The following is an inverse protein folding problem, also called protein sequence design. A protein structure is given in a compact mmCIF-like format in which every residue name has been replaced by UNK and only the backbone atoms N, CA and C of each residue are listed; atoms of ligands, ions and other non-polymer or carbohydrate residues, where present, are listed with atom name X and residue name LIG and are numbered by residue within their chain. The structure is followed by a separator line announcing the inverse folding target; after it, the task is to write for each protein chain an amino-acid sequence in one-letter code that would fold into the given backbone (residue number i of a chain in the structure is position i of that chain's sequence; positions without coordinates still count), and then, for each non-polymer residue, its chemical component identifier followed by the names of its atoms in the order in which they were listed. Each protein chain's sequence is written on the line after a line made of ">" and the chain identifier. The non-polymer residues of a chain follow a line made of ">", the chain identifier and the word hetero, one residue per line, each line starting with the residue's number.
data_IF_238302782875
#
_entry.id   IF_238302782875
#
_cell.length_a   1.000
_cell.length_b   1.000
_cell.length_c   1.000
_cell.angle_alpha   90.00
_cell.angle_beta   90.00
_cell.angle_gamma   90.00
#
_symmetry.space_group_name_H-M   'P 1'
#
loop_
_entity.id
_entity.type
_entity.pdbx_description
1 polymer ?
#
# COMPACT_ATOMS: atom_id res chain seq x y z
N UNK A 1 -6.70 14.13 19.16
CA UNK A 1 -8.08 14.32 18.74
C UNK A 1 -8.01 14.78 17.09
N UNK A 2 -8.22 14.16 16.18
CA UNK A 2 -8.43 14.27 14.30
C UNK A 2 -9.19 15.40 14.28
N UNK A 3 -8.60 16.55 13.11
CA UNK A 3 -9.78 17.59 12.89
C UNK A 3 -10.36 17.56 11.93
N UNK A 4 -11.38 18.21 11.80
CA UNK A 4 -12.25 18.10 10.59
C UNK A 4 -11.42 18.95 9.39
N UNK A 5 -11.60 18.47 8.31
CA UNK A 5 -11.26 19.43 7.39
C UNK A 5 -11.73 20.76 7.38
N UNK A 6 -11.29 22.08 7.35
CA UNK A 6 -11.92 23.41 7.44
C UNK A 6 -12.72 24.04 6.08
N UNK A 7 -13.78 24.88 6.63
CA UNK A 7 -14.41 25.44 5.57
C UNK A 7 -13.35 25.92 4.63
N UNK A 8 -12.34 26.24 4.18
CA UNK A 8 -11.74 26.89 2.75
C UNK A 8 -11.43 25.43 2.35
N UNK A 9 -11.36 24.20 2.38
CA UNK A 9 -11.28 23.08 2.51
C UNK A 9 -12.59 22.36 1.31
N UNK A 10 -13.89 23.13 2.16
CA UNK A 10 -15.10 22.22 1.75
C UNK A 10 -15.22 23.04 0.70
N UNK A 11 -14.96 24.37 0.61
CA UNK A 11 -15.07 25.16 -0.23
C UNK A 11 -14.30 25.47 -1.67
N UNK A 12 -13.39 24.64 -1.51
CA UNK A 12 -12.26 24.54 -2.49
C UNK A 12 -12.57 23.12 -3.23
N UNK A 13 -13.62 22.22 -2.62
CA UNK A 13 -14.32 21.32 -3.52
C UNK A 13 -15.58 21.04 -3.48
N UNK A 14 -16.44 22.22 -3.31
CA UNK A 14 -17.54 22.49 -3.82
C UNK A 14 -18.55 21.47 -2.70
N UNK A 15 -17.92 21.61 -1.50
CA UNK A 15 -18.86 20.45 -0.67
C UNK A 15 -19.69 21.54 0.33
N UNK A 16 -20.95 20.53 0.41
CA UNK A 16 -21.73 21.47 1.58
C UNK A 16 -22.11 20.18 2.30
N UNK A 17 -22.29 20.47 3.81
CA UNK A 17 -22.57 19.41 4.67
C UNK A 17 -21.74 19.79 5.96
N UNK A 18 -22.18 18.28 6.49
CA UNK A 18 -21.52 17.91 8.00
C UNK A 18 -20.22 17.32 7.78
N UNK A 19 -18.67 17.03 7.70
CA UNK A 19 -18.23 16.20 7.52
C UNK A 19 -18.15 15.29 9.09
N UNK A 20 -18.32 14.00 8.29
CA UNK A 20 -18.16 12.64 9.07
C UNK A 20 -16.91 11.80 9.15
N UNK A 21 -16.47 11.92 10.29
CA UNK A 21 -14.90 10.93 10.28
C UNK A 21 -15.37 9.66 9.34
N UNK A 22 -14.58 9.05 8.45
CA UNK A 22 -14.79 7.37 8.49
C UNK A 22 -13.60 6.71 9.38
N UNK A 23 -14.58 5.87 9.84
CA UNK A 23 -13.58 4.93 10.90
C UNK A 23 -12.24 3.88 9.94
N UNK A 24 -11.04 4.21 10.49
CA UNK A 24 -10.25 2.83 9.58
C UNK A 24 -8.81 4.07 8.99
N UNK A 25 -8.12 3.55 8.60
CA UNK A 25 -6.86 4.17 7.75
C UNK A 25 -5.69 4.81 9.04
N UNK A 26 -5.37 6.00 8.85
CA UNK A 26 -4.81 6.69 10.00
C UNK A 26 -5.37 7.53 10.74
N UNK A 27 -7.21 7.54 10.44
CA UNK A 27 -8.06 8.36 11.68
C UNK A 27 -8.47 9.41 10.98
N UNK A 28 -7.39 9.89 9.38
CA UNK A 28 -7.71 11.64 9.23
C UNK A 28 -8.93 11.31 7.56
N UNK A 29 -9.42 10.53 7.53
CA UNK A 29 -10.40 10.51 6.21
C UNK A 29 -11.76 10.42 6.38
N UNK A 30 -12.25 11.83 6.06
CA UNK A 30 -13.61 12.60 6.44
C UNK A 30 -14.50 12.22 5.15
N UNK A 31 -15.64 12.24 5.55
CA UNK A 31 -17.03 12.22 4.44
C UNK A 31 -17.56 13.38 4.17
N UNK A 32 -18.05 13.95 3.16
CA UNK A 32 -19.04 15.04 3.09
C UNK A 32 -19.75 14.26 1.76
N UNK A 33 -21.22 14.28 1.89
CA UNK A 33 -22.13 13.64 1.42
C UNK A 33 -21.49 12.32 -0.27
N UNK A 34 -21.13 12.53 -1.57
CA UNK A 34 -20.28 11.46 -1.63
C UNK A 34 -19.18 11.64 -2.01
N UNK A 35 -18.00 12.49 -1.36
CA UNK A 35 -16.61 13.39 -1.81
C UNK A 35 -16.21 12.23 -0.13
N UNK A 36 -14.83 11.97 -0.23
CA UNK A 36 -14.16 11.52 0.77
C UNK A 36 -13.31 12.42 0.83
N UNK A 37 -12.31 12.93 1.53
CA UNK A 37 -11.73 14.00 1.95
C UNK A 37 -10.25 13.22 2.86
N UNK A 38 -9.10 13.49 2.46
CA UNK A 38 -8.11 13.10 3.51
C UNK A 38 -6.63 14.13 3.18
N UNK A 39 -6.22 14.13 4.39
CA UNK A 39 -4.83 15.00 3.79
C UNK A 39 -4.27 14.46 2.33
N UNK A 40 -3.20 14.97 2.09
CA UNK A 40 -2.97 14.47 0.50
C UNK A 40 -0.73 14.28 1.40
N UNK A 41 -0.99 14.70 1.85
CA UNK A 41 0.42 14.47 2.35
C UNK A 41 1.79 14.87 1.49
N UNK A 42 2.15 13.86 1.21
CA UNK A 42 3.10 14.53 -0.53
C UNK A 42 2.60 14.72 -1.49
N UNK A 43 2.31 15.95 -1.60
CA UNK A 43 1.41 16.68 -2.57
C UNK A 43 1.88 16.26 -4.01
N UNK A 44 3.32 16.12 -4.31
CA UNK A 44 3.47 15.67 -5.51
C UNK A 44 3.12 13.64 -5.78
N UNK A 45 3.05 13.33 -5.20
CA UNK A 45 2.65 11.60 -5.37
C UNK A 45 1.10 12.41 -5.31
N UNK A 46 0.25 12.43 -4.38
CA UNK A 46 -1.23 12.96 -4.84
C UNK A 46 -1.17 13.35 -6.06
N UNK A 47 -1.29 14.42 -6.69
CA UNK A 47 -1.61 14.87 -8.25
C UNK A 47 -0.85 13.92 -9.13
N UNK A 48 0.13 13.47 -9.24
CA UNK A 48 -0.03 12.35 -10.31
C UNK A 48 -0.68 10.88 -9.76
N UNK A 49 -1.06 10.54 -8.83
CA UNK A 49 -2.11 9.39 -8.87
C UNK A 49 -2.97 9.59 -8.91
N UNK A 50 -3.57 11.07 -8.45
CA UNK A 50 -5.34 12.08 -9.30
C UNK A 50 -5.01 11.92 -10.43
N UNK A 51 -3.99 12.67 -11.58
CA UNK A 51 -3.91 12.31 -12.28
C UNK A 51 -4.36 10.54 -13.09
N UNK A 52 -3.66 10.06 -12.80
CA UNK A 52 -3.52 8.47 -13.43
C UNK A 52 -5.11 8.05 -12.73
N UNK A 53 -5.77 8.21 -11.61
CA UNK A 53 -6.92 7.71 -11.13
C UNK A 53 -8.11 8.48 -12.08
N UNK A 54 -7.87 9.49 -12.42
CA UNK A 54 -8.88 10.23 -13.58
C UNK A 54 -8.73 9.68 -15.09
N UNK A 55 -7.56 9.78 -15.39
CA UNK A 55 -7.42 8.97 -16.99
C UNK A 55 -7.78 7.07 -16.44
N UNK A 56 -7.60 6.40 -15.61
CA UNK A 56 -8.05 5.20 -15.60
C UNK A 56 -9.32 4.42 -16.47
N UNK A 57 -9.09 3.76 -17.15
CA UNK A 57 -9.96 2.93 -17.89
C UNK A 57 -11.04 2.42 -16.80
N UNK A 58 -12.92 2.52 -17.30
CA UNK A 58 -12.85 1.44 -16.30
C UNK A 58 -12.72 0.57 -16.37
N UNK A 59 -12.79 -1.05 -15.39
CA UNK A 59 -12.81 -2.41 -15.18
C UNK A 59 -13.82 -3.16 -14.78
N UNK A 60 -14.07 -3.93 -15.47
CA UNK A 60 -14.62 -5.22 -14.60
C UNK A 60 -13.90 -6.02 -13.12
N UNK A 61 -12.93 -5.71 -13.54
CA UNK A 61 -12.30 -6.84 -12.02
C UNK A 61 -11.77 -5.98 -11.37
N UNK A 62 -12.13 -4.51 -11.12
CA UNK A 62 -11.74 -3.58 -10.02
C UNK A 62 -12.41 -2.30 -10.47
N UNK A 63 -12.69 -1.47 -9.28
CA UNK A 63 -13.03 -0.33 -9.50
C UNK A 63 -11.63 0.26 -8.47
N UNK A 64 -11.90 2.07 -8.63
CA UNK A 64 -10.92 2.95 -8.06
C UNK A 64 -11.78 4.25 -7.49
N UNK A 65 -11.56 4.74 -6.55
CA UNK A 65 -12.13 6.12 -6.28
C UNK A 65 -11.90 6.95 -7.26
N UNK A 66 -12.45 7.66 -8.24
CA UNK A 66 -12.18 8.99 -8.99
C UNK A 66 -11.71 10.03 -8.08
N UNK A 67 -10.99 11.28 -8.31
CA UNK A 67 -10.33 11.81 -7.59
C UNK A 67 -11.27 13.12 -8.40
N UNK A 68 -11.51 14.30 -7.42
CA UNK A 68 -12.57 15.76 -7.67
C UNK A 68 -11.35 16.60 -7.57
N UNK A 69 -11.69 17.25 -8.81
CA UNK A 69 -10.93 18.36 -8.60
C UNK A 69 -11.10 19.67 -7.75
N UNK A 70 -10.50 20.00 -7.50
CA UNK A 70 -10.80 21.43 -6.77
C UNK A 70 -10.73 22.32 -7.42
N UNK A 71 -11.66 23.75 -6.93
CA UNK A 71 -12.25 25.01 -7.94
C UNK A 71 -11.04 25.47 -9.06
N UNK A 72 -10.24 25.27 -7.87
CA UNK A 72 -8.96 25.82 -9.45
C UNK A 72 -8.59 24.81 -10.40
N UNK A 73 -9.17 24.12 -10.46
CA UNK A 73 -8.81 23.13 -11.47
C UNK A 73 -7.63 21.87 -10.76
N UNK A 74 -7.31 22.28 -9.89
CA UNK A 74 -5.85 21.37 -9.05
C UNK A 74 -6.53 19.80 -8.63
N UNK A 75 -5.56 19.20 -8.52
CA UNK A 75 -6.17 17.76 -7.72
C UNK A 75 -6.20 17.74 -6.06
N UNK A 76 -5.23 18.72 -5.73
CA UNK A 76 -5.12 19.21 -3.83
C UNK A 76 -5.32 20.95 -4.06
N UNK A 77 -6.11 20.64 -2.85
CA UNK A 77 -5.89 22.14 -2.27
C UNK A 77 -5.76 22.39 -0.66
N UNK A 78 -5.37 23.24 -0.27
CA UNK A 78 -4.73 23.33 1.31
C UNK A 78 -4.18 22.52 1.94
N UNK A 79 -3.71 21.84 1.19
CA UNK A 79 -3.11 20.38 1.86
C UNK A 79 -3.58 19.04 1.94
N UNK A 80 -5.26 19.15 1.15
CA UNK A 80 -6.48 17.50 1.58
C UNK A 80 -6.24 17.87 -0.05
N UNK A 81 -6.89 16.20 0.00
CA UNK A 81 -7.25 15.51 -1.88
C UNK A 81 -8.46 15.16 -1.56
N UNK A 82 -9.36 15.23 -2.40
CA UNK A 82 -10.65 14.66 -2.47
C UNK A 82 -10.84 13.52 -3.21
N UNK A 83 -11.69 12.85 -3.41
CA UNK A 83 -12.42 11.32 -4.54
C UNK A 83 -13.78 11.48 -4.42
N UNK A 84 -14.59 10.33 -5.05
CA UNK A 84 -15.86 10.27 -4.87
C UNK A 84 -15.93 8.52 -3.99
N UNK A 85 -16.28 8.56 -3.11
CA UNK A 85 -17.03 7.37 -2.20
C UNK A 85 -17.89 6.32 -3.08
N UNK A 86 -16.58 5.09 -2.67
CA UNK A 86 -17.26 3.88 -2.85
C UNK A 86 -17.88 3.16 -2.00
N UNK A 87 -18.82 2.49 -2.30
CA UNK A 87 -19.71 1.52 -1.87
C UNK A 87 -18.30 0.08 -1.89
N UNK A 88 -18.38 0.18 0.02
CA UNK A 88 -18.03 -1.57 0.29
C UNK A 88 -17.46 -1.89 1.37
N UNK A 89 -16.95 -2.39 1.89
CA UNK A 89 -15.93 -2.35 3.31
C UNK A 89 -14.88 -3.43 3.07
N UNK A 90 -13.50 -3.03 3.50
CA UNK A 90 -12.73 -4.31 3.46
C UNK A 90 -12.53 -5.13 4.03
N UNK A 91 -12.07 -6.17 3.90
CA UNK A 91 -12.57 -7.45 4.22
C UNK A 91 -10.87 -8.65 4.06
N UNK A 92 -9.85 -8.54 4.87
CA UNK A 92 -9.00 -9.02 4.98
C UNK A 92 -8.59 -10.40 4.81
N UNK A 93 -9.98 -10.76 5.13
CA UNK A 93 -10.11 -12.48 5.01
C UNK A 93 -9.95 -12.91 3.03
N UNK A 94 -10.35 -12.31 2.33
CA UNK A 94 -10.75 -12.21 1.05
C UNK A 94 -9.11 -12.17 0.07
N UNK A 95 -8.50 -13.09 1.20
CA UNK A 95 -6.93 -12.86 0.89
C UNK A 95 -6.70 -13.32 -0.92
N UNK A 96 -6.93 -14.29 -1.39
CA UNK A 96 -6.89 -14.54 -2.92
C UNK A 96 -7.81 -13.76 -3.54
N UNK A 97 -8.83 -13.40 -3.50
CA UNK A 97 -9.52 -11.69 -3.99
C UNK A 97 -9.06 -11.02 -4.19
N UNK A 98 -8.59 -10.06 -2.62
CA UNK A 98 -7.45 -8.61 -2.92
C UNK A 98 -6.24 -8.91 -3.89
N UNK A 99 -6.01 -10.39 -3.71
CA UNK A 99 -4.24 -10.48 -4.66
C UNK A 99 -5.20 -10.70 -6.13
N UNK A 100 -5.94 -11.15 -6.47
CA UNK A 100 -6.71 -11.02 -7.59
C UNK A 100 -6.92 -9.70 -8.58
N UNK A 101 -7.69 -8.68 -7.34
CA UNK A 101 -7.90 -7.15 -7.83
C UNK A 101 -6.62 -6.49 -7.90
N UNK A 102 -5.58 -7.14 -7.07
CA UNK A 102 -4.24 -6.07 -7.28
C UNK A 102 -3.44 -6.57 -8.30
N UNK A 103 -3.64 -7.66 -8.76
CA UNK A 103 -3.00 -8.21 -10.24
C UNK A 103 -3.44 -7.69 -11.45
N UNK A 104 -5.18 -7.03 -11.39
CA UNK A 104 -5.92 -6.86 -12.47
C UNK A 104 -5.21 -5.20 -12.44
N UNK A 105 -5.21 -4.61 -11.33
CA UNK A 105 -5.23 -3.32 -11.17
C UNK A 105 -3.40 -3.28 -11.63
N UNK A 106 -2.96 -3.92 -11.50
CA UNK A 106 -1.17 -3.57 -11.80
C UNK A 106 -0.97 -3.85 -13.10
N UNK A 107 -2.02 -4.66 -13.84
CA UNK A 107 -1.67 -4.68 -15.44
C UNK A 107 -2.63 -3.63 -16.48
N UNK A 108 -3.67 -2.70 -15.58
CA UNK A 108 -3.96 -2.03 -15.88
C UNK A 108 -2.78 -0.77 -16.27
N UNK A 109 -2.02 -0.75 -14.85
CA UNK A 109 -1.36 0.54 -14.90
C UNK A 109 0.16 0.47 -15.18
N UNK A 110 0.18 -1.01 -15.92
CA UNK A 110 1.77 -1.47 -16.31
C UNK A 110 2.42 -0.53 -17.17
N UNK A 111 1.92 0.28 -18.20
CA UNK A 111 2.70 0.56 -18.77
C UNK A 111 2.88 2.12 -18.81
N UNK A 112 2.82 2.74 -17.28
CA UNK A 112 2.93 3.89 -16.54
C UNK A 112 4.48 4.48 -16.62
N UNK A 113 4.71 5.14 -17.10
CA UNK A 113 6.24 6.03 -16.64
C UNK A 113 6.76 5.86 -15.65
N UNK A 114 7.77 5.51 -14.94
CA UNK A 114 8.14 5.76 -13.79
C UNK A 114 8.19 7.02 -13.29
N UNK A 115 7.24 7.44 -11.88
CA UNK A 115 7.26 8.47 -11.19
C UNK A 115 8.63 9.12 -11.03
N UNK A 116 9.26 10.39 -10.94
CA UNK A 116 10.27 11.02 -10.39
C UNK A 116 9.91 12.00 -9.26
N UNK A 117 8.99 11.48 -8.54
CA UNK A 117 8.80 12.07 -7.12
C UNK A 117 9.02 10.67 -5.99
N UNK A 118 9.50 9.35 -7.21
CA UNK A 118 10.01 8.31 -5.85
C UNK A 118 11.29 9.04 -5.35
N UNK A 119 12.43 9.35 -6.21
CA UNK A 119 13.60 9.93 -5.53
C UNK A 119 13.57 10.54 -4.12
N UNK A 120 12.29 11.57 -4.43
CA UNK A 120 12.22 12.43 -3.33
C UNK A 120 11.71 12.13 -1.90
N UNK A 121 11.00 11.04 -2.15
CA UNK A 121 10.46 10.09 -0.79
C UNK A 121 11.32 10.06 0.26
N UNK A 122 10.97 9.95 1.35
CA UNK A 122 12.16 9.99 2.34
C UNK A 122 11.34 9.70 3.83
N UNK A 123 10.20 9.12 3.67
CA UNK A 123 9.35 8.55 4.29
C UNK A 123 9.48 6.68 4.63
N UNK A 124 9.18 6.39 6.21
CA UNK A 124 9.50 4.81 6.68
C UNK A 124 9.56 3.74 5.42
N UNK A 125 8.15 4.18 4.92
CA UNK A 125 8.36 2.91 3.83
C UNK A 125 8.76 3.13 2.35
N UNK A 126 9.16 3.93 1.92
CA UNK A 126 10.12 4.74 1.13
C UNK A 126 11.79 3.83 1.56
N UNK A 127 12.17 4.18 3.08
CA UNK A 127 13.32 3.80 3.75
C UNK A 127 13.38 1.77 3.27
N UNK A 128 12.22 1.46 3.89
CA UNK A 128 11.95 -0.30 3.34
C UNK A 128 12.14 -0.84 2.49
N UNK A 129 11.38 -0.10 1.61
CA UNK A 129 11.36 -0.21 -0.27
C UNK A 129 12.61 -0.30 -0.61
N UNK A 130 13.96 0.71 -0.72
CA UNK A 130 15.12 0.67 -0.55
C UNK A 130 15.89 0.03 0.29
N UNK A 131 15.54 -0.56 1.45
CA UNK A 131 16.19 -1.63 1.72
C UNK A 131 16.31 -2.85 1.21
N UNK A 132 15.16 -3.06 1.30
CA UNK A 132 14.52 -4.31 0.47
C UNK A 132 15.17 -4.88 -0.55
N UNK A 133 15.81 -3.39 -1.66
CA UNK A 133 16.11 -3.75 -2.85
C UNK A 133 17.55 -3.35 -3.01
N UNK A 134 18.32 -3.26 -2.21
CA UNK A 134 19.87 -3.24 -1.69
C UNK A 134 20.72 -1.46 -2.36
N UNK A 135 19.40 -0.96 -2.23
CA UNK A 135 19.56 0.69 -2.57
C UNK A 135 20.02 1.61 -1.56
N UNK A 136 19.70 0.87 -0.18
CA UNK A 136 20.10 1.26 1.20
C UNK A 136 21.13 -0.15 1.86
N UNK A 137 21.56 0.26 3.15
CA UNK A 137 22.13 -0.31 3.69
C UNK A 137 20.96 -0.97 4.73
N UNK A 138 21.06 -2.26 5.22
CA UNK A 138 19.56 -2.73 6.47
C UNK A 138 20.32 -2.28 7.89
N UNK A 139 20.43 -0.74 8.02
CA UNK A 139 21.03 -0.51 9.11
C UNK A 139 19.48 0.30 10.26
N UNK A 140 19.98 0.08 11.27
CA UNK A 140 18.56 0.33 11.93
C UNK A 140 18.73 -0.32 13.67
N UNK A 141 17.76 -0.54 14.39
CA UNK A 141 17.79 -0.92 15.81
C UNK A 141 18.56 -2.49 15.99
N UNK A 142 19.64 -2.49 17.26
CA UNK A 142 20.05 -3.93 17.57
C UNK A 142 19.41 -5.15 17.30
N UNK A 143 17.98 -5.25 17.28
CA UNK A 143 16.94 -6.31 17.37
C UNK A 143 16.76 -6.36 16.08
N UNK A 144 16.26 -4.99 15.38
CA UNK A 144 15.78 -5.32 14.38
C UNK A 144 16.86 -6.08 12.91
N UNK A 145 18.48 -5.54 13.59
CA UNK A 145 19.55 -5.92 12.61
C UNK A 145 19.63 -8.07 12.75
N UNK A 146 18.90 -7.96 13.85
CA UNK A 146 19.11 -9.59 14.56
C UNK A 146 17.85 -10.59 13.50
N UNK A 147 16.75 -9.81 13.45
CA UNK A 147 15.92 -10.46 12.88
C UNK A 147 15.60 -10.60 11.06
N UNK A 148 16.31 -9.30 10.73
CA UNK A 148 16.28 -9.25 9.47
C UNK A 148 17.55 -9.88 8.74
N UNK A 149 18.50 -10.30 9.33
CA UNK A 149 19.78 -10.72 8.91
C UNK A 149 19.72 -12.00 8.05
N UNK A 150 18.62 -13.22 8.71
CA UNK A 150 18.41 -14.27 7.62
C UNK A 150 17.48 -14.26 6.12
N UNK A 151 17.39 -12.45 5.84
CA UNK A 151 16.29 -12.20 4.85
C UNK A 151 17.26 -11.53 4.26
N UNK A 152 18.18 -10.85 4.82
CA UNK A 152 19.37 -9.82 4.09
C UNK A 152 20.56 -11.85 3.68
N UNK A 153 20.65 -12.53 4.40
CA UNK A 153 21.46 -13.27 3.81
C UNK A 153 21.17 -14.00 2.79
N UNK A 154 19.77 -14.35 3.19
CA UNK A 154 18.86 -15.01 2.12
C UNK A 154 18.69 -14.64 0.75
N UNK A 155 18.95 -13.29 0.54
CA UNK A 155 18.53 -12.17 -0.58
C UNK A 155 19.35 -12.52 -1.84
N UNK A 156 18.80 -12.63 -3.07
CA UNK A 156 19.58 -12.59 -4.51
C UNK A 156 19.29 -11.75 -5.32
N UNK A 157 20.12 -11.45 -6.37
CA UNK A 157 19.51 -10.49 -7.01
C UNK A 157 18.44 -10.78 -7.80
N UNK A 158 17.73 -10.20 -8.32
CA UNK A 158 16.30 -10.50 -9.25
C UNK A 158 16.81 -9.58 -10.94
N UNK A 159 16.17 -10.18 -12.14
CA UNK A 159 16.26 -9.15 -13.22
C UNK A 159 14.67 -9.46 -13.40
N UNK A 160 13.80 -8.91 -12.68
CA UNK A 160 12.41 -8.73 -13.25
C UNK A 160 12.22 -7.20 -13.57
N UNK A 161 10.91 -6.86 -14.96
CA UNK A 161 10.83 -5.47 -14.97
C UNK A 161 10.05 -4.78 -13.67
N UNK A 162 10.85 -3.75 -13.60
CA UNK A 162 10.18 -2.93 -12.76
C UNK A 162 8.48 -2.23 -13.36
N UNK A 163 7.66 -1.67 -12.41
CA UNK A 163 6.63 -0.95 -13.24
C UNK A 163 5.91 -0.35 -12.00
N UNK A 164 5.06 0.86 -12.01
CA UNK A 164 4.13 1.33 -11.17
C UNK A 164 3.12 0.05 -10.48
N UNK A 165 3.14 -0.33 -9.03
CA UNK A 165 2.36 -1.12 -8.17
C UNK A 165 1.59 -0.56 -6.85
N UNK A 166 0.99 -1.10 -6.25
CA UNK A 166 0.36 -0.68 -4.71
C UNK A 166 0.80 -1.67 -4.20
N UNK A 167 1.91 -1.06 -3.29
CA UNK A 167 2.55 -1.79 -1.84
C UNK A 167 1.71 -2.02 -0.68
N UNK A 168 0.12 -1.82 -0.68
CA UNK A 168 -0.31 -2.12 0.63
C UNK A 168 -1.80 -2.34 0.90
N UNK A 169 -1.76 -3.91 -0.49
CA UNK A 169 -3.39 -4.35 -0.59
C UNK A 169 -4.24 -4.61 0.25
N UNK A 170 -3.75 -5.74 1.47
CA UNK A 170 -4.89 -6.24 2.20
C UNK A 170 -5.80 -5.45 2.77
N UNK A 171 -5.21 -4.12 3.86
CA UNK A 171 -6.13 -3.11 4.30
C UNK A 171 -7.11 -2.28 3.04
N UNK A 172 -6.37 -2.23 1.66
CA UNK A 172 -7.19 -1.47 0.90
C UNK A 172 -8.18 -1.51 -0.17
N UNK A 173 -8.74 -2.83 0.21
CA UNK A 173 -9.58 -3.58 -0.99
C UNK A 173 -10.67 -3.76 -0.06
N UNK A 174 -11.86 -2.89 -0.72
CA UNK A 174 -12.99 -3.20 0.12
C UNK A 174 -14.11 -3.75 -1.00
N UNK A 175 -14.68 -4.49 -0.75
CA UNK A 175 -15.86 -5.74 -1.15
C UNK A 175 -17.83 -4.93 -0.96
N UNK A 176 -18.25 -5.33 -1.53
CA UNK A 176 -19.60 -4.60 -1.61
C UNK A 176 -20.52 -5.74 -2.39
N UNK A 177 -21.81 -6.12 -2.37
CA UNK A 177 -22.60 -6.84 -2.84
C UNK A 177 -22.91 -6.70 -4.53
N UNK A 178 -22.36 -7.74 -5.47
CA UNK A 178 -22.72 -7.67 -7.12
C UNK A 178 -21.74 -6.88 -7.18
N UNK A 179 -20.66 -6.04 -6.88
CA UNK A 179 -19.54 -5.01 -7.56
C UNK A 179 -18.25 -5.78 -7.57
N UNK A 180 -17.54 -5.36 -8.65
CA UNK A 180 -16.08 -5.95 -8.08
C UNK A 180 -15.25 -5.19 -7.16
N UNK A 181 -14.26 -5.55 -6.61
CA UNK A 181 -13.45 -5.24 -5.67
C UNK A 181 -12.78 -3.34 -5.79
N UNK A 182 -13.14 -2.82 -4.82
CA UNK A 182 -12.61 -1.55 -5.04
C UNK A 182 -11.18 -0.96 -4.04
N UNK A 183 -10.24 -1.06 -4.94
CA UNK A 183 -9.31 -0.52 -4.74
C UNK A 183 -9.01 1.02 -4.27
N UNK A 184 -8.46 1.36 -2.75
CA UNK A 184 -8.25 2.33 -2.11
C UNK A 184 -6.84 2.82 -1.67
N UNK A 185 -6.34 3.65 -1.49
CA UNK A 185 -5.26 3.95 -1.11
C UNK A 185 -4.14 3.73 -1.35
N UNK A 186 -3.90 4.05 -2.93
CA UNK A 186 -2.80 3.32 -3.24
C UNK A 186 -1.08 4.01 -3.10
N UNK A 187 -0.27 3.72 -2.44
CA UNK A 187 1.03 3.93 -2.43
C UNK A 187 1.86 3.59 -3.23
N UNK A 188 1.94 4.78 -4.14
CA UNK A 188 3.20 4.37 -5.45
C UNK A 188 4.70 4.27 -5.06
N UNK A 189 4.76 2.55 -5.48
CA UNK A 189 5.96 1.91 -6.20
C UNK A 189 6.29 2.03 -7.28
N UNK A 190 7.74 1.61 -7.36
CA UNK A 190 7.94 0.91 -8.87
C UNK A 190 9.05 -0.04 -8.92
N UNK A 191 8.47 -1.46 -8.71
CA UNK A 191 8.85 -2.89 -8.55
C UNK A 191 8.06 -3.20 -9.32
N UNK A 192 8.43 -4.82 -9.55
CA UNK A 192 7.68 -5.96 -10.28
C UNK A 192 6.90 -5.97 -9.47
N UNK A 193 5.52 -6.17 -10.27
CA UNK A 193 4.11 -6.53 -9.95
C UNK A 193 4.24 -8.11 -8.40
N UNK A 194 4.80 -8.64 -8.85
CA UNK A 194 5.12 -10.00 -7.97
C UNK A 194 5.41 -9.48 -6.54
N UNK A 195 6.26 -8.76 -6.33
CA UNK A 195 6.34 -8.05 -5.02
C UNK A 195 5.45 -7.25 -4.27
N UNK A 196 4.60 -6.67 -5.35
CA UNK A 196 3.47 -6.23 -4.31
C UNK A 196 2.11 -7.15 -3.88
N UNK A 197 2.25 -8.45 -4.56
CA UNK A 197 1.59 -9.67 -4.52
C UNK A 197 2.24 -10.24 -2.91
N UNK A 198 3.55 -10.06 -3.20
CA UNK A 198 4.23 -10.87 -2.09
C UNK A 198 3.86 -10.02 -0.68
N UNK A 199 4.15 -8.57 -1.02
CA UNK A 199 3.59 -7.51 0.32
C UNK A 199 2.42 -8.27 0.62
N UNK A 200 1.41 -8.19 0.09
CA UNK A 200 0.26 -8.53 0.69
C UNK A 200 0.03 -10.25 1.00
N UNK A 201 0.89 -10.68 0.54
CA UNK A 201 1.10 -12.30 1.24
C UNK A 201 1.47 -12.25 2.45
N UNK A 202 2.69 -11.09 2.57
CA UNK A 202 3.74 -11.37 3.66
C UNK A 202 2.85 -10.52 4.53
N UNK A 203 2.08 -9.73 4.73
CA UNK A 203 0.83 -8.84 5.36
C UNK A 203 -0.32 -9.92 5.76
N UNK A 204 -0.62 -10.92 5.36
CA UNK A 204 -1.79 -11.69 5.95
C UNK A 204 -1.21 -12.83 6.89
N UNK A 205 0.14 -13.31 6.51
CA UNK A 205 1.04 -14.23 7.12
C UNK A 205 1.17 -13.49 8.91
N UNK A 206 1.64 -12.25 8.32
CA UNK A 206 1.86 -11.85 9.81
C UNK A 206 0.59 -10.92 10.85
N UNK A 207 -0.37 -10.73 9.85
CA UNK A 207 -1.43 -9.69 10.48
C UNK A 207 -3.38 -10.43 10.57
N UNK A 208 -3.18 -10.95 8.88
CA UNK A 208 -4.51 -11.26 9.00
C UNK A 208 -5.01 -12.61 9.00
N UNK A 209 -4.64 -13.43 9.34
CA UNK A 209 -4.42 -14.35 9.78
C UNK A 209 -4.53 -15.84 8.72
N UNK A 210 -3.67 -15.36 7.92
CA UNK A 210 -3.16 -15.95 6.46
C UNK A 210 -2.70 -17.70 6.77
N UNK A 211 -2.77 -18.80 6.37
CA UNK A 211 -2.18 -20.02 6.33
C UNK A 211 -0.38 -19.78 5.37
N UNK A 212 0.52 -20.73 5.95
CA UNK A 212 0.97 -20.76 4.53
C UNK A 212 1.06 -21.15 3.37
N UNK A 213 -0.36 -21.99 3.52
CA UNK A 213 -0.77 -22.28 2.20
C UNK A 213 -1.51 -21.32 0.74
N UNK A 214 -1.81 -19.87 1.60
CA UNK A 214 -1.76 -18.74 0.58
C UNK A 214 -0.25 -18.32 0.25
N UNK A 215 0.55 -18.27 -0.12
CA UNK A 215 2.04 -18.20 -0.03
C UNK A 215 2.11 -19.63 -1.30
N UNK A 216 2.06 -20.73 -0.67
CA UNK A 216 1.73 -22.31 -1.88
C UNK A 216 1.20 -21.95 -3.13
N UNK A 217 -0.39 -21.90 -3.19
CA UNK A 217 -1.09 -20.99 -3.83
C UNK A 217 -1.08 -20.13 -5.42
N UNK A 218 -0.05 -18.88 -4.19
CA UNK A 218 0.56 -17.60 -4.99
C UNK A 218 2.09 -18.20 -5.93
N UNK A 219 2.82 -19.30 -5.52
CA UNK A 219 3.81 -19.86 -5.66
C UNK A 219 4.21 -19.73 -7.35
N UNK A 220 3.20 -20.21 -8.10
CA UNK A 220 3.34 -19.65 -9.77
C UNK A 220 3.69 -17.87 -9.86
N UNK A 221 3.60 -17.13 -9.44
CA UNK A 221 4.46 -16.03 -9.90
C UNK A 221 5.83 -15.23 -9.96
N UNK A 222 6.11 -14.79 -10.31
CA UNK A 222 7.73 -14.93 -10.55
C UNK A 222 8.62 -14.54 -9.95
N UNK A 223 9.78 -15.31 -9.42
CA UNK A 223 10.82 -15.06 -8.76
C UNK A 223 10.09 -15.01 -7.28
N UNK A 224 9.24 -15.75 -6.77
CA UNK A 224 8.33 -15.43 -5.63
C UNK A 224 9.26 -15.54 -4.38
N UNK A 225 9.79 -16.75 -4.53
CA UNK A 225 10.46 -16.86 -2.69
C UNK A 225 11.50 -15.42 -2.73
N UNK A 226 12.20 -14.75 -3.57
CA UNK A 226 12.40 -13.43 -3.79
C UNK A 226 12.00 -12.29 -3.45
N UNK A 227 11.05 -12.58 -3.91
CA UNK A 227 9.47 -11.67 -3.47
C UNK A 227 9.47 -11.29 -2.29
N UNK A 228 8.74 -12.79 -1.15
CA UNK A 228 8.67 -12.69 -0.28
C UNK A 228 9.64 -12.55 0.99
N UNK A 229 11.13 -12.65 0.48
CA UNK A 229 12.15 -12.34 1.26
C UNK A 229 12.11 -10.40 0.61
N UNK A 230 12.07 -10.13 0.14
CA UNK A 230 11.94 -8.37 -0.05
C UNK A 230 10.80 -7.95 0.57
N UNK A 231 8.99 -8.76 0.21
CA UNK A 231 8.34 -8.06 1.09
C UNK A 231 8.75 -8.12 2.74
N UNK A 232 9.10 -9.16 3.10
CA UNK A 232 9.18 -9.21 4.88
C UNK A 232 10.36 -8.16 5.05
N UNK A 233 11.53 -7.77 4.34
CA UNK A 233 12.81 -6.84 4.67
C UNK A 233 12.17 -5.45 4.83
N UNK A 234 11.75 -5.34 3.54
CA UNK A 234 10.30 -3.68 3.24
C UNK A 234 9.52 -3.83 4.97
N UNK A 235 8.58 -4.67 5.40
CA UNK A 235 7.96 -4.47 6.42
C UNK A 235 8.06 -4.41 7.89
N UNK A 236 9.71 -5.55 7.86
CA UNK A 236 10.51 -5.15 8.89
C UNK A 236 11.04 -3.54 9.06
N UNK A 237 12.09 -3.25 8.23
CA UNK A 237 12.57 -2.28 7.87
C UNK A 237 11.15 -0.68 8.19
N UNK A 238 10.43 -0.88 7.75
CA UNK A 238 9.25 0.35 8.05
C UNK A 238 8.63 -0.03 9.35
N UNK A 239 8.49 -0.77 10.22
CA UNK A 239 8.09 -1.14 11.42
C UNK A 239 9.39 -0.89 12.53
N UNK A 240 10.87 -0.77 12.22
CA UNK A 240 11.91 -0.39 12.96
C UNK A 240 11.76 1.34 12.76
N UNK A 241 11.83 1.46 11.54
CA UNK A 241 11.93 3.18 11.11
C UNK A 241 10.31 3.94 11.98
N UNK A 242 9.52 2.99 11.96
CA UNK A 242 8.45 3.92 12.45
C UNK A 242 8.58 4.15 13.91
N UNK A 243 8.91 3.40 14.64
CA UNK A 243 9.05 2.66 16.19
C UNK A 243 10.13 2.71 17.08
N UNK A 244 11.13 2.59 15.76
CA UNK A 244 12.53 2.41 16.72
C UNK A 244 12.28 1.04 17.24
N UNK A 245 13.63 1.37 18.50
CA UNK A 245 13.75 -0.27 19.28
C UNK A 245 12.29 -0.74 20.09
N UNK A 246 11.28 0.41 20.10
CA UNK A 246 10.52 0.15 20.80
C UNK A 246 8.99 -0.76 20.20
N UNK A 247 9.23 -0.62 18.89
CA UNK A 247 8.57 -1.74 18.04
C UNK A 247 8.73 -3.19 18.01
N UNK A 248 9.86 -3.53 18.97
CA UNK A 248 10.24 -4.85 18.79
C UNK A 248 10.15 -5.93 20.58
N UNK A 249 9.10 -5.61 20.69
CA UNK A 249 7.62 -7.10 21.36
C UNK A 249 8.09 -8.36 20.82
N UNK A 250 7.69 -8.98 22.43
CA UNK A 250 8.20 -10.62 22.08
C UNK A 250 6.79 -11.05 20.64
N UNK A 251 5.81 -10.14 20.91
CA UNK A 251 4.34 -10.03 19.96
C UNK A 251 4.25 -9.61 19.00
N UNK A 252 4.98 -8.73 18.05
CA UNK A 252 5.70 -8.41 17.35
C UNK A 252 6.67 -9.41 16.54
N UNK A 253 7.73 -9.83 17.04
CA UNK A 253 8.76 -10.74 16.80
C UNK A 253 8.20 -11.88 16.65
N UNK A 254 6.97 -12.29 17.15
CA UNK A 254 5.89 -13.64 16.89
C UNK A 254 5.11 -13.62 15.38
N UNK A 255 4.53 -12.40 15.39
CA UNK A 255 3.74 -12.18 14.52
C UNK A 255 4.58 -12.19 13.09
N UNK A 256 6.12 -11.65 12.66
CA UNK A 256 6.66 -12.02 11.79
C UNK A 256 7.10 -13.62 11.70
N UNK A 257 7.65 -14.46 12.53
CA UNK A 257 8.18 -15.52 12.68
C UNK A 257 7.64 -16.61 11.76
N UNK A 258 6.11 -16.83 11.48
CA UNK A 258 5.76 -17.63 10.44
C UNK A 258 6.06 -17.37 9.30
N UNK A 259 5.87 -15.86 8.95
CA UNK A 259 6.38 -15.64 7.19
C UNK A 259 7.44 -15.29 6.74
N UNK A 260 8.74 -15.03 7.70
CA UNK A 260 9.80 -15.29 7.24
C UNK A 260 10.41 -16.96 7.62
N UNK A 261 9.65 -17.97 8.02
CA UNK A 261 9.83 -19.29 7.93
C UNK A 261 9.18 -19.66 6.56
N UNK A 262 8.07 -19.21 5.99
CA UNK A 262 7.89 -19.58 4.83
C UNK A 262 8.49 -18.93 3.69
N UNK A 263 8.39 -17.75 3.72
CA UNK A 263 9.56 -16.84 2.73
C UNK A 263 11.12 -17.95 2.44
N UNK A 264 11.70 -17.81 3.62
CA UNK A 264 12.81 -18.78 3.18
C UNK A 264 12.93 -20.29 3.06
N UNK A 265 11.46 -20.71 3.07
CA UNK A 265 11.48 -22.06 2.79
C UNK A 265 11.31 -22.29 0.72
N UNK A 266 10.82 -20.94 0.36
CA UNK A 266 10.87 -20.90 -1.04
C UNK A 266 12.44 -20.28 -1.86
N UNK A 267 13.61 -20.42 -1.18
CA UNK A 267 14.99 -19.63 -1.09
C UNK A 267 15.91 -20.73 -1.63
#
# INVERSE_FOLDING_TARGET
>A
MTTPPPDPVLDAFHLTGVPVLLPGGQGETWRVGDVVLKPAGFAAEAEWRAGVLSALPASPAFRVARPVRARGGQWTSQGWEASELLDGQTDVSRQDEVLTAGVAFHEAVADLPRPDFLDRRDDPWATGDRVAWEEQPADGSPTYREVVRKLVEARRPVELRSQVVHGDLPGNVMFADGLPPAIIDWPVYWRPPSWASAVAVADALCWYGATPDLAARWAHLPEWGQMLVRALIYRLTTDDAVGGPETWTTIRLESYRPAIEVALSFT
#
